data_IF_747819704132
#
_entry.id   IF_747819704132
#
_cell.length_a   1.000
_cell.length_b   1.000
_cell.length_c   1.000
_cell.angle_alpha   90.00
_cell.angle_beta   90.00
_cell.angle_gamma   90.00
#
_symmetry.space_group_name_H-M   'P 1'
#
loop_
_entity.id
_entity.type
_entity.pdbx_description
1 polymer ?
#
# COMPACT_ATOMS: atom_id res chain seq x y z
N UNK A 1 -16.16 21.93 -2.90
CA UNK A 1 -16.23 22.88 -1.39
C UNK A 1 -15.54 21.63 -0.63
N UNK A 2 -14.57 20.34 -1.25
CA UNK A 2 -14.18 19.14 -0.38
C UNK A 2 -12.91 19.34 -0.04
N UNK A 3 -12.22 19.85 0.37
CA UNK A 3 -11.03 20.68 0.02
C UNK A 3 -10.50 20.94 1.89
N UNK A 4 -11.44 21.85 2.33
CA UNK A 4 -11.21 22.04 4.09
C UNK A 4 -11.77 21.27 4.77
N UNK A 5 -12.28 20.10 4.40
CA UNK A 5 -12.39 18.99 5.51
C UNK A 5 -11.86 18.02 5.85
N UNK A 6 -10.80 17.79 4.84
CA UNK A 6 -9.65 16.43 4.91
C UNK A 6 -8.32 17.37 5.24
N UNK A 7 -8.36 18.51 5.01
CA UNK A 7 -6.72 19.10 5.06
C UNK A 7 -5.42 18.74 5.97
N UNK A 8 -4.72 17.89 5.96
CA UNK A 8 -3.88 16.92 6.71
C UNK A 8 -4.46 15.06 7.34
N UNK A 9 -5.31 15.25 6.47
CA UNK A 9 -5.72 13.79 7.38
C UNK A 9 -5.11 12.93 6.13
N UNK A 10 -4.50 12.08 6.72
CA UNK A 10 -3.97 10.85 6.30
C UNK A 10 -3.96 9.68 6.87
N UNK A 11 -4.18 8.31 6.41
CA UNK A 11 -4.09 6.96 6.57
C UNK A 11 -2.85 6.80 6.78
N UNK A 12 -2.18 6.52 7.63
CA UNK A 12 -0.95 5.77 7.57
C UNK A 12 -1.02 4.25 8.28
N UNK A 13 -0.25 3.43 7.33
CA UNK A 13 0.31 2.00 7.49
C UNK A 13 1.28 1.71 7.70
N UNK A 14 1.52 0.62 8.23
CA UNK A 14 2.98 0.02 8.29
C UNK A 14 2.96 -1.31 7.76
N UNK A 15 3.86 -1.64 6.33
CA UNK A 15 3.55 -2.95 5.45
C UNK A 15 5.03 -3.50 5.78
N UNK A 16 5.09 -4.66 5.85
CA UNK A 16 6.43 -5.53 5.49
C UNK A 16 5.98 -6.15 4.18
N UNK A 17 7.30 -5.72 3.46
CA UNK A 17 7.47 -6.31 1.87
C UNK A 17 7.84 -7.96 1.94
N UNK A 18 7.16 -9.22 1.52
CA UNK A 18 6.88 -10.43 1.12
C UNK A 18 7.72 -10.26 -0.22
N UNK A 19 9.29 -11.07 0.00
CA UNK A 19 10.14 -11.20 -1.40
C UNK A 19 9.25 -12.33 -2.30
N UNK A 20 9.42 -11.93 -3.12
CA UNK A 20 8.99 -13.06 -3.89
C UNK A 20 9.77 -14.27 -3.61
N UNK A 21 8.98 -15.85 -3.73
CA UNK A 21 9.79 -16.65 -3.56
C UNK A 21 11.08 -17.62 -4.00
N UNK A 22 12.35 -16.52 -3.06
CA UNK A 22 13.56 -17.38 -3.32
C UNK A 22 13.70 -18.93 -3.79
N UNK A 23 13.84 -19.80 -4.77
CA UNK A 23 13.95 -20.87 -4.70
C UNK A 23 15.21 -21.45 -4.66
N UNK A 24 15.92 -21.07 -3.53
CA UNK A 24 16.91 -21.58 -2.83
C UNK A 24 16.61 -21.67 -1.13
N UNK A 25 16.29 -22.58 -0.81
CA UNK A 25 16.40 -23.60 0.04
C UNK A 25 16.28 -23.50 1.59
N UNK A 26 15.66 -23.39 2.11
CA UNK A 26 15.79 -23.81 3.75
C UNK A 26 16.56 -22.60 5.06
N UNK A 27 17.26 -21.31 4.72
CA UNK A 27 17.42 -20.29 5.21
C UNK A 27 15.77 -19.76 6.05
N UNK A 28 15.28 -19.96 7.11
CA UNK A 28 14.80 -18.40 7.65
C UNK A 28 15.15 -17.05 7.29
N UNK A 29 14.54 -16.06 7.02
CA UNK A 29 14.90 -14.72 6.15
C UNK A 29 15.54 -14.36 8.08
N UNK A 30 16.54 -13.55 8.17
CA UNK A 30 17.27 -13.27 8.67
C UNK A 30 16.45 -12.15 9.41
N UNK A 31 15.72 -11.78 10.65
CA UNK A 31 15.19 -10.49 10.97
C UNK A 31 15.39 -9.11 10.24
N UNK A 32 17.38 -9.04 10.19
CA UNK A 32 17.88 -7.84 9.45
C UNK A 32 17.49 -7.55 7.97
N UNK A 33 16.92 -9.29 7.32
CA UNK A 33 16.43 -8.94 5.75
C UNK A 33 15.40 -8.39 5.64
N UNK A 34 14.12 -8.16 6.78
CA UNK A 34 12.81 -7.63 6.69
C UNK A 34 12.80 -6.27 6.74
N UNK A 35 12.33 -5.71 5.28
CA UNK A 35 12.50 -3.99 4.92
C UNK A 35 10.63 -4.17 5.02
N UNK A 36 10.37 -2.94 6.01
CA UNK A 36 10.00 -2.24 6.36
C UNK A 36 9.10 -0.94 5.62
N UNK A 37 7.74 -0.85 5.53
CA UNK A 37 7.35 0.36 4.83
C UNK A 37 6.38 1.04 5.44
N UNK A 38 6.17 2.54 5.60
CA UNK A 38 5.30 2.92 5.63
C UNK A 38 4.10 3.72 4.36
N UNK A 39 2.96 3.02 4.17
CA UNK A 39 2.10 3.28 3.74
C UNK A 39 0.96 4.68 3.98
N UNK A 40 1.18 5.92 3.52
CA UNK A 40 0.48 7.03 3.25
C UNK A 40 -1.15 6.99 2.51
N UNK A 41 -1.89 7.35 2.71
CA UNK A 41 -3.17 7.53 2.13
C UNK A 41 -3.67 8.72 2.40
N UNK A 42 -3.90 9.27 1.21
CA UNK A 42 -4.13 10.82 1.28
C UNK A 42 -5.65 11.45 0.85
N UNK A 43 -6.33 11.02 1.72
CA UNK A 43 -8.33 11.50 1.51
C UNK A 43 -8.62 12.68 0.18
N UNK A 44 -7.99 13.56 0.75
CA UNK A 44 -7.93 15.06 0.05
C UNK A 44 -8.05 14.72 -1.50
N UNK A 45 -7.23 13.64 -1.95
CA UNK A 45 -7.07 13.66 -3.58
C UNK A 45 -6.87 11.76 -3.76
N UNK A 46 -7.28 10.84 -2.86
CA UNK A 46 -7.22 9.46 -2.78
C UNK A 46 -5.95 9.40 -3.35
N UNK A 47 -5.20 9.84 -3.30
CA UNK A 47 -3.85 9.37 -3.48
C UNK A 47 -3.11 8.85 -2.23
N UNK A 48 -1.77 7.89 -2.82
CA UNK A 48 -0.76 6.79 -2.11
C UNK A 48 0.99 7.16 -2.53
N UNK A 49 1.49 7.11 -1.08
CA UNK A 49 2.99 7.09 -1.16
C UNK A 49 3.24 6.31 -0.12
N UNK A 50 4.29 5.28 -1.10
CA UNK A 50 5.08 4.14 -0.28
C UNK A 50 6.48 4.88 0.08
N UNK A 51 6.59 4.53 1.39
CA UNK A 51 8.09 5.05 1.82
C UNK A 51 8.92 3.67 2.63
N UNK A 52 10.18 3.93 2.25
CA UNK A 52 10.75 2.49 2.88
C UNK A 52 11.39 3.41 4.38
N UNK A 53 11.34 2.45 5.53
CA UNK A 53 11.79 2.96 6.71
C UNK A 53 12.96 2.41 6.75
N UNK A 54 13.95 3.44 6.81
CA UNK A 54 15.31 3.53 6.92
C UNK A 54 15.31 2.93 8.32
N UNK A 55 16.64 1.91 8.53
CA UNK A 55 17.15 1.49 10.25
C UNK A 55 18.66 1.69 10.17
N UNK A 56 19.12 2.00 10.98
CA UNK A 56 20.26 2.45 11.33
C UNK A 56 21.61 1.55 11.51
N UNK A 57 22.65 1.74 10.57
CA UNK A 57 23.70 1.01 10.08
C UNK A 57 23.02 -0.18 9.01
N UNK A 58 22.25 -0.49 8.30
CA UNK A 58 22.14 -1.12 6.78
C UNK A 58 22.77 -0.69 6.10
N UNK A 59 23.51 0.23 6.19
CA UNK A 59 24.25 0.76 4.50
C UNK A 59 23.46 0.76 3.24
N UNK A 60 22.13 1.10 3.45
CA UNK A 60 21.65 1.28 2.17
C UNK A 60 21.13 2.82 2.46
N UNK A 61 20.79 3.46 1.35
CA UNK A 61 20.59 4.96 1.05
C UNK A 61 19.37 5.54 1.92
N UNK A 62 19.48 6.47 1.96
CA UNK A 62 18.14 7.09 3.20
C UNK A 62 17.69 7.40 2.45
N UNK A 63 16.20 6.86 2.60
CA UNK A 63 15.43 7.31 1.63
C UNK A 63 14.67 6.67 0.19
N UNK A 64 15.09 5.28 0.30
CA UNK A 64 14.22 5.30 -1.16
C UNK A 64 12.87 5.34 -1.13
N UNK A 65 12.08 5.80 -1.98
CA UNK A 65 10.75 6.12 -2.04
C UNK A 65 10.50 4.64 -2.90
N UNK A 66 9.36 4.18 -2.84
CA UNK A 66 8.77 2.68 -3.33
C UNK A 66 7.95 3.19 -4.00
N UNK A 67 6.89 4.26 -3.73
CA UNK A 67 6.06 4.90 -4.68
C UNK A 67 6.07 6.29 -4.37
N UNK A 68 6.18 7.36 -5.36
CA UNK A 68 5.85 8.51 -5.07
C UNK A 68 4.28 8.72 -4.82
N UNK A 69 3.66 9.67 -4.39
CA UNK A 69 2.84 10.40 -4.42
C UNK A 69 2.28 10.03 -5.35
N UNK A 70 1.04 9.17 -6.04
CA UNK A 70 0.34 8.89 -6.82
C UNK A 70 -1.01 8.35 -6.71
N UNK A 71 -2.00 8.08 -7.44
CA UNK A 71 -3.15 7.47 -7.46
C UNK A 71 -2.90 6.32 -7.95
N UNK A 72 -3.13 4.99 -6.94
CA UNK A 72 -2.28 3.70 -7.60
C UNK A 72 -3.66 3.13 -8.15
N UNK A 73 -3.26 2.34 -9.40
CA UNK A 73 -4.01 1.54 -9.69
C UNK A 73 -3.89 0.01 -9.58
N UNK A 74 -5.41 -0.34 -8.64
CA UNK A 74 -5.62 -2.25 -8.48
C UNK A 74 -4.86 -2.73 -9.56
N UNK A 75 -4.76 -2.63 -11.28
CA UNK A 75 -4.52 -3.06 -12.09
C UNK A 75 -3.41 -2.71 -12.77
N UNK A 76 -2.15 -2.48 -12.30
CA UNK A 76 -0.88 -1.59 -13.16
C UNK A 76 -0.78 -2.45 -14.56
N UNK A 77 -1.09 -4.07 -14.69
CA UNK A 77 -0.88 -4.40 -16.05
C UNK A 77 -2.18 -4.27 -16.80
N UNK A 78 -3.14 -4.00 -16.50
CA UNK A 78 -4.48 -3.48 -17.49
C UNK A 78 -4.02 -2.30 -18.22
N UNK A 79 -3.76 -1.26 -17.43
CA UNK A 79 -3.51 -0.05 -17.51
C UNK A 79 -2.02 0.23 -18.80
N UNK A 80 -1.26 -1.02 -18.37
CA UNK A 80 -0.08 -0.31 -19.29
C UNK A 80 -0.63 -1.21 -20.47
N UNK A 81 -1.42 -1.94 -20.61
CA UNK A 81 -1.80 -3.27 -22.20
C UNK A 81 -2.94 -2.02 -22.61
N UNK A 82 -3.78 -1.41 -21.72
CA UNK A 82 -4.46 0.41 -22.55
C UNK A 82 -3.72 0.89 -23.29
N UNK A 83 -2.75 1.36 -22.33
CA UNK A 83 -1.43 2.61 -23.02
C UNK A 83 -0.34 2.48 -23.97
N UNK A 84 -0.48 0.70 -24.16
CA UNK A 84 0.50 0.42 -25.38
C UNK A 84 -0.50 -0.24 -26.44
N UNK A 85 -0.96 0.96 -26.98
CA UNK A 85 -2.52 0.38 -27.70
C UNK A 85 -2.23 -0.79 -28.91
N UNK A 86 -2.48 -2.23 -27.93
CA UNK A 86 -2.61 -3.31 -28.92
C UNK A 86 -4.13 -2.86 -29.65
N UNK A 87 -4.37 -2.63 -30.86
CA UNK A 87 -5.28 -2.11 -31.55
C UNK A 87 -6.35 -3.13 -31.73
N UNK A 88 -6.63 -3.89 -30.91
CA UNK A 88 -7.42 -5.58 -31.10
C UNK A 88 -8.06 -5.29 -30.37
N UNK A 89 -9.81 -5.18 -30.18
CA UNK A 89 -10.39 -5.40 -28.93
C UNK A 89 -11.31 -4.10 -28.66
N UNK A 90 -11.33 -3.07 -29.87
CA UNK A 90 -12.26 -2.00 -30.39
C UNK A 90 -13.80 -2.23 -30.24
N UNK A 91 -14.62 -2.48 -29.43
CA UNK A 91 -15.72 -2.83 -29.04
C UNK A 91 -16.22 -3.08 -27.88
N UNK A 92 -15.80 -2.68 -26.70
CA UNK A 92 -16.35 -2.54 -25.63
C UNK A 92 -15.61 -1.94 -24.09
N UNK A 93 -16.54 -0.90 -23.51
CA UNK A 93 -15.99 -0.02 -21.99
C UNK A 93 -15.54 1.05 -22.28
N UNK A 94 -16.04 2.05 -22.95
CA UNK A 94 -15.89 3.74 -22.89
C UNK A 94 -17.03 4.07 -21.85
N UNK A 95 -17.30 3.47 -21.23
CA UNK A 95 -18.54 3.95 -20.32
C UNK A 95 -18.69 3.02 -18.69
N UNK A 96 -17.33 2.87 -18.21
CA UNK A 96 -17.73 2.15 -17.37
C UNK A 96 -16.23 2.50 -16.46
N UNK A 97 -15.76 3.20 -16.81
CA UNK A 97 -14.45 3.92 -15.84
C UNK A 97 -14.16 4.15 -14.41
N UNK A 98 -15.32 4.15 -13.23
CA UNK A 98 -15.71 4.56 -12.86
C UNK A 98 -15.27 4.35 -11.30
N UNK A 99 -14.17 4.66 -10.68
CA UNK A 99 -14.00 4.46 -9.49
C UNK A 99 -13.00 2.79 -9.22
N UNK A 100 -13.86 1.60 -9.72
CA UNK A 100 -13.07 0.55 -9.43
C UNK A 100 -11.34 0.34 -9.49
N UNK A 101 -11.04 1.25 -10.63
CA UNK A 101 -9.67 0.47 -10.94
C UNK A 101 -8.88 1.12 -9.53
N UNK A 102 -8.74 2.05 -9.34
CA UNK A 102 -7.64 2.31 -8.16
C UNK A 102 -8.38 1.92 -6.76
N UNK A 103 -6.91 1.95 -5.98
CA UNK A 103 -7.12 1.47 -4.48
C UNK A 103 -7.81 2.47 -3.50
N UNK A 104 -8.94 2.17 -2.95
CA UNK A 104 -9.64 2.99 -2.03
C UNK A 104 -8.96 2.86 -0.69
N UNK A 105 -9.51 3.65 0.12
CA UNK A 105 -9.61 3.40 1.70
C UNK A 105 -10.23 2.44 2.44
N UNK A 106 -11.42 1.69 1.86
CA UNK A 106 -12.20 0.29 2.04
C UNK A 106 -10.63 -0.84 1.68
N UNK A 107 -10.04 -0.61 0.62
CA UNK A 107 -9.14 -1.74 0.42
C UNK A 107 -8.09 -2.20 1.10
N UNK A 108 -7.62 -0.75 1.99
CA UNK A 108 -6.46 -0.57 2.58
C UNK A 108 -7.20 -1.36 4.30
N UNK A 109 -6.74 -2.89 4.75
CA UNK A 109 -7.10 -3.60 5.55
C UNK A 109 -5.83 -4.34 6.16
N UNK A 110 -5.63 -3.45 7.84
CA UNK A 110 -4.67 -4.83 8.55
C UNK A 110 -4.77 -6.14 8.48
N UNK A 111 -3.61 -7.00 7.68
CA UNK A 111 -3.76 -8.02 7.75
C UNK A 111 -3.82 -8.91 6.15
N UNK A 112 -4.22 -7.71 5.58
CA UNK A 112 -4.49 -7.72 4.35
C UNK A 112 -2.84 -7.47 3.15
N UNK A 113 -2.54 -8.36 1.79
CA UNK A 113 -1.40 -8.01 1.04
C UNK A 113 -1.99 -6.78 0.13
N UNK A 114 -0.94 -5.93 0.17
CA UNK A 114 -1.17 -5.12 -0.75
C UNK A 114 0.18 -5.04 -2.03
N UNK A 115 -0.53 -5.00 -2.98
CA UNK A 115 0.27 -5.01 -4.50
C UNK A 115 0.73 -3.74 -5.17
N UNK A 116 1.57 -3.43 -4.80
CA UNK A 116 2.58 -1.99 -5.01
C UNK A 116 3.72 -1.78 -6.26
N UNK A 117 3.20 -2.03 -7.54
CA UNK A 117 4.45 -1.73 -8.39
C UNK A 117 4.57 -3.41 -8.63
N UNK A 118 3.92 -4.56 -8.71
CA UNK A 118 4.60 -5.88 -8.29
C UNK A 118 5.28 -5.86 -7.31
N UNK A 119 5.34 -5.42 -6.01
CA UNK A 119 5.89 -5.98 -4.84
C UNK A 119 4.95 -5.98 -3.95
N UNK A 120 4.63 -7.12 -2.78
CA UNK A 120 3.96 -7.43 -2.56
C UNK A 120 3.81 -6.95 -1.17
N UNK A 121 3.09 -6.10 -0.81
CA UNK A 121 3.23 -5.39 0.87
C UNK A 121 2.21 -6.13 1.43
N UNK A 122 2.58 -6.67 2.84
CA UNK A 122 1.98 -6.59 4.06
C UNK A 122 1.37 -6.24 4.81
N UNK A 123 0.25 -5.81 5.20
CA UNK A 123 -0.32 -4.65 6.20
C UNK A 123 -0.45 -5.14 7.67
N UNK A 124 0.55 -4.86 8.20
CA UNK A 124 1.05 -5.64 9.79
C UNK A 124 0.14 -4.17 10.90
N UNK A 125 -0.17 -3.40 10.49
CA UNK A 125 -0.32 -1.87 11.40
C UNK A 125 -1.31 -0.51 10.58
N UNK A 126 -2.04 -0.01 12.14
CA UNK A 126 -2.02 0.88 11.39
C UNK A 126 -2.26 2.05 12.51
N UNK A 127 -2.12 3.40 12.24
CA UNK A 127 -2.04 4.04 13.29
C UNK A 127 -3.72 4.01 14.08
N UNK A 128 -3.59 4.94 15.41
CA UNK A 128 -4.67 4.69 16.43
C UNK A 128 -5.94 5.68 15.28
N UNK A 129 -5.31 7.19 15.01
CA UNK A 129 -6.02 7.79 14.41
C UNK A 129 -6.67 7.49 12.61
N UNK A 130 -6.19 6.83 12.78
CA UNK A 130 -6.45 5.76 10.81
C UNK A 130 -7.95 4.49 11.42
N UNK A 131 -6.80 4.21 12.68
CA UNK A 131 -8.36 2.96 13.16
C UNK A 131 -9.43 3.79 14.02
N UNK A 132 -9.84 4.91 13.93
CA UNK A 132 -11.13 5.15 14.82
C UNK A 132 -11.61 6.14 13.54
N UNK A 133 -10.89 6.54 12.84
CA UNK A 133 -11.58 6.97 11.25
C UNK A 133 -12.30 5.86 10.55
N UNK A 134 -11.95 4.74 10.39
CA UNK A 134 -12.45 4.05 9.32
C UNK A 134 -13.50 3.28 10.60
N UNK A 135 -13.69 3.30 11.85
CA UNK A 135 -14.65 2.92 12.73
C UNK A 135 -15.92 4.09 12.56
N UNK A 136 -15.62 5.18 12.61
CA UNK A 136 -16.31 6.22 12.64
C UNK A 136 -17.16 6.53 11.13
N UNK A 137 -16.19 6.50 10.14
CA UNK A 137 -16.41 6.78 8.64
C UNK A 137 -17.21 5.43 7.75
N UNK A 138 -16.54 4.62 8.11
CA UNK A 138 -16.53 3.26 7.11
C UNK A 138 -17.25 2.11 7.83
N UNK A 139 -17.59 1.73 9.18
CA UNK A 139 -18.13 0.95 10.12
C UNK A 139 -17.16 0.10 10.32
N UNK A 140 -15.86 -0.23 9.63
CA UNK A 140 -14.74 -1.05 9.14
C UNK A 140 -14.12 -0.88 10.95
N UNK A 141 -13.83 -2.31 11.53
CA UNK A 141 -12.89 -2.22 12.84
C UNK A 141 -11.96 -3.09 12.14
N UNK A 142 -10.44 -1.86 12.03
CA UNK A 142 -9.09 -2.79 11.63
C UNK A 142 -8.42 -3.33 12.87
N UNK A 143 -8.15 -4.58 12.69
CA UNK A 143 -7.10 -5.74 12.76
C UNK A 143 -6.43 -4.98 13.97
N UNK A 144 -5.95 -5.24 15.15
CA UNK A 144 -4.80 -5.53 16.07
C UNK A 144 -3.59 -5.47 15.55
N UNK A 145 -2.67 -4.73 15.74
CA UNK A 145 -1.32 -4.70 15.26
C UNK A 145 -0.92 -6.22 15.43
N UNK A 146 -0.18 -7.06 14.21
CA UNK A 146 0.44 -8.03 13.99
C UNK A 146 1.75 -8.34 14.29
N UNK A 147 2.12 -8.19 15.07
CA UNK A 147 3.18 -8.32 15.58
C UNK A 147 4.00 -9.39 14.66
N UNK A 148 4.94 -9.03 13.61
CA UNK A 148 5.97 -10.07 13.60
C UNK A 148 6.65 -10.15 14.45
N UNK A 149 7.29 -11.35 15.19
CA UNK A 149 7.87 -11.23 16.47
C UNK A 149 9.19 -11.07 17.03
N UNK A 150 9.30 -9.94 16.81
CA UNK A 150 10.62 -8.88 16.74
C UNK A 150 10.80 -7.59 17.13
N UNK A 151 9.70 -7.13 18.46
CA UNK A 151 9.56 -5.84 18.93
C UNK A 151 10.07 -6.48 20.35
N UNK A 152 10.55 -7.71 20.90
CA UNK A 152 10.88 -8.21 22.23
C UNK A 152 12.77 -8.20 21.52
N UNK A 153 13.25 -7.05 21.73
CA UNK A 153 14.90 -6.99 22.62
C UNK A 153 15.22 -5.75 22.50
#
# INVERSE_FOLDING_TARGET
RHYLQYDGIKFSFRALLIPPERKSSSSKPSPYDVITYDINYYLVDNTMEVLERHRPNNGRVPYPKLLARMRMPKDYRALLKSSIGSQDEADSRLDQQDSSDYYGPKDLIVGSTLNVLNQSLYIVDCNEGTRQYYKDNYDIIQQDRITTRDERE
#
